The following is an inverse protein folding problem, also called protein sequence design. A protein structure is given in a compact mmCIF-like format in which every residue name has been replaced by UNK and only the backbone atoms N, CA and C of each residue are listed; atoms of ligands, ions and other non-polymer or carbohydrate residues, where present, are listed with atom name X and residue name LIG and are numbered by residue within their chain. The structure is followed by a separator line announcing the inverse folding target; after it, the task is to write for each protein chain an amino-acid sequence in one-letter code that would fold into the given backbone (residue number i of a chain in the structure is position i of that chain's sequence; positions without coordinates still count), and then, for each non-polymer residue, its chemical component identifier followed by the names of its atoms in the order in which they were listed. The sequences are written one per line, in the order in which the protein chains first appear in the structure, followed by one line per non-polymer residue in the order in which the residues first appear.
data_IF_251821597214
#
_entry.id   IF_251821597214
#
_cell.length_a   1.000
_cell.length_b   1.000
_cell.length_c   1.000
_cell.angle_alpha   90.00
_cell.angle_beta   90.00
_cell.angle_gamma   90.00
#
_symmetry.space_group_name_H-M   'P 1'
#
loop_
_entity.id
_entity.type
_entity.pdbx_description
1 polymer ?
#
# COMPACT_ATOMS: atom_id res chain seq x y z
N UNK A 1 -25.02 12.96 -1.47
CA UNK A 1 -24.83 11.60 -2.60
C UNK A 1 -25.70 11.48 -2.54
N UNK A 2 -26.76 10.45 -3.68
CA UNK A 2 -28.06 9.41 -3.61
C UNK A 2 -26.99 8.37 -2.83
N UNK A 3 -27.98 7.41 -2.15
CA UNK A 3 -27.51 6.01 -1.62
C UNK A 3 -26.87 5.07 -3.24
N UNK A 4 -27.57 5.03 -4.01
CA UNK A 4 -26.97 4.50 -4.83
C UNK A 4 -25.53 4.64 -5.70
N UNK A 5 -25.55 5.99 -5.79
CA UNK A 5 -24.41 6.73 -6.38
C UNK A 5 -22.94 6.00 -5.26
N UNK A 6 -23.32 5.86 -4.28
CA UNK A 6 -21.98 6.04 -2.94
C UNK A 6 -21.84 3.98 -3.14
N UNK A 7 -22.76 3.21 -2.90
CA UNK A 7 -22.94 1.40 -3.62
C UNK A 7 -22.08 1.26 -4.47
N UNK A 8 -21.47 2.30 -5.43
CA UNK A 8 -20.47 2.03 -6.02
C UNK A 8 -19.52 1.90 -5.85
N UNK A 9 -19.06 2.44 -4.86
CA UNK A 9 -17.74 2.33 -4.10
C UNK A 9 -17.25 1.28 -2.90
N UNK A 10 -18.49 0.66 -2.74
CA UNK A 10 -18.26 -0.24 -1.54
C UNK A 10 -17.98 -1.44 -2.06
N UNK A 11 -16.91 -2.11 -1.40
CA UNK A 11 -16.60 -3.10 -1.83
C UNK A 11 -14.84 -3.46 -0.91
N UNK A 12 -14.00 -4.88 -1.47
CA UNK A 12 -13.07 -5.37 -0.87
C UNK A 12 -11.96 -4.86 -2.02
N UNK A 13 -10.75 -3.94 -1.34
CA UNK A 13 -9.53 -3.78 -2.35
C UNK A 13 -8.81 -4.71 -1.99
N UNK A 14 -7.83 -5.25 -2.62
CA UNK A 14 -6.16 -5.71 -2.56
C UNK A 14 -5.04 -4.70 -2.79
N UNK A 15 -4.96 -4.82 -1.73
CA UNK A 15 -3.49 -3.96 -1.69
C UNK A 15 -2.37 -4.78 -1.62
N UNK A 16 -0.95 -4.81 -2.68
CA UNK A 16 -0.09 -5.81 -2.11
C UNK A 16 -0.22 -6.86 -2.86
N UNK A 17 -0.22 -8.32 -1.99
CA UNK A 17 -0.50 -9.79 -2.05
C UNK A 17 -1.33 -9.22 -0.77
N UNK A 18 -2.19 -9.54 -0.35
CA UNK A 18 -3.07 -9.77 1.20
C UNK A 18 -3.83 -8.85 1.46
N UNK A 19 -2.90 -7.57 1.41
CA UNK A 19 -3.91 -6.41 2.23
C UNK A 19 -5.06 -6.14 1.82
N UNK A 20 -5.99 -5.30 2.68
CA UNK A 20 -7.48 -4.96 2.17
C UNK A 20 -7.77 -4.02 2.26
N UNK A 21 -7.99 -3.24 2.03
CA UNK A 21 -9.28 -2.33 2.26
C UNK A 21 -10.59 -1.89 1.77
N UNK A 22 -11.12 -1.90 3.22
CA UNK A 22 -12.82 -1.90 3.19
C UNK A 22 -13.13 -0.50 2.50
N UNK A 23 -14.09 -1.00 1.75
CA UNK A 23 -14.96 0.47 1.55
C UNK A 23 -16.59 -0.27 2.52
N UNK A 24 -16.69 0.29 3.29
CA UNK A 24 -18.49 0.38 3.69
C UNK A 24 -19.33 1.55 3.75
N UNK A 25 -20.51 1.48 4.03
CA UNK A 25 -21.23 2.84 3.93
C UNK A 25 -22.14 2.19 5.25
N UNK A 26 -22.42 3.32 6.06
CA UNK A 26 -23.95 3.48 6.87
C UNK A 26 -24.25 5.18 6.59
N UNK A 27 -25.71 4.28 5.93
CA UNK A 27 -26.48 5.49 5.78
C UNK A 27 -26.11 6.28 4.63
N UNK A 28 -25.70 7.89 4.56
CA UNK A 28 -25.02 8.46 3.36
C UNK A 28 -23.58 8.26 3.40
N UNK A 29 -23.02 7.85 4.55
CA UNK A 29 -21.24 8.13 5.03
C UNK A 29 -20.77 6.72 4.62
N UNK A 30 -19.63 6.71 3.94
CA UNK A 30 -18.62 5.64 3.42
C UNK A 30 -17.45 5.80 4.59
N UNK A 31 -17.00 4.63 4.99
CA UNK A 31 -16.03 4.33 5.56
C UNK A 31 -14.91 3.80 4.97
N UNK A 32 -13.77 3.98 5.06
CA UNK A 32 -13.04 3.28 4.40
C UNK A 32 -11.78 2.23 5.87
N UNK A 33 -11.49 0.96 6.06
CA UNK A 33 -10.74 0.80 6.57
C UNK A 33 -9.80 -0.36 6.21
N UNK A 34 -8.45 -0.04 6.44
CA UNK A 34 -6.94 -0.89 6.19
C UNK A 34 -7.45 -2.03 6.96
N UNK A 35 -6.40 -3.16 6.71
CA UNK A 35 -6.37 -4.66 7.39
C UNK A 35 -5.53 -4.00 8.48
N UNK A 36 -6.17 -4.24 9.53
CA UNK A 36 -5.24 -3.82 11.34
C UNK A 36 -5.95 -2.75 11.43
N UNK A 37 -6.15 -2.14 10.91
CA UNK A 37 -6.64 -0.25 11.09
C UNK A 37 -7.70 -0.29 11.72
N UNK A 38 -8.66 1.34 12.26
CA UNK A 38 -9.30 1.67 12.83
C UNK A 38 -10.31 1.75 11.34
N UNK A 39 -11.30 1.05 11.33
CA UNK A 39 -12.68 2.37 10.27
C UNK A 39 -12.70 3.87 10.86
N UNK A 40 -12.30 4.44 9.39
CA UNK A 40 -12.49 5.60 9.49
C UNK A 40 -13.66 6.35 8.39
N UNK A 41 -14.07 7.53 8.48
CA UNK A 41 -14.88 8.27 7.74
C UNK A 41 -14.17 8.55 6.22
N UNK A 42 -14.55 8.90 5.17
CA UNK A 42 -14.28 9.41 4.06
C UNK A 42 -15.52 10.11 3.66
N UNK A 43 -14.86 11.16 3.32
CA UNK A 43 -15.48 12.71 2.95
C UNK A 43 -15.27 13.10 1.12
N UNK A 44 -16.86 13.00 0.62
CA UNK A 44 -16.73 13.40 -0.91
C UNK A 44 -15.65 14.66 -0.67
N UNK A 45 -14.42 15.13 -2.05
CA UNK A 45 -14.09 16.06 -2.62
C UNK A 45 -14.73 16.63 -4.21
N UNK A 46 -14.71 15.62 -4.51
CA UNK A 46 -15.14 16.01 -6.17
C UNK A 46 -14.78 14.34 -6.53
N UNK A 47 -15.90 13.87 -6.73
CA UNK A 47 -16.36 12.44 -7.21
C UNK A 47 -15.96 11.81 -8.64
N UNK A 48 -14.92 10.47 -8.22
CA UNK A 48 -14.90 9.44 -7.63
C UNK A 48 -14.25 9.71 -6.52
N UNK A 49 -13.67 10.88 -5.97
CA UNK A 49 -12.40 11.29 -5.00
C UNK A 49 -12.84 11.98 -3.24
N UNK A 50 -12.62 10.97 -2.61
CA UNK A 50 -12.84 11.18 -1.22
C UNK A 50 -11.41 11.68 -0.63
N UNK A 51 -11.43 12.34 0.61
CA UNK A 51 -11.03 12.49 1.67
C UNK A 51 -10.85 11.52 2.84
N UNK A 52 -9.81 11.89 3.65
CA UNK A 52 -10.14 11.14 5.31
C UNK A 52 -10.23 12.76 6.03
N UNK A 53 -10.57 13.24 7.38
CA UNK A 53 -10.34 14.35 7.87
C UNK A 53 -9.12 14.71 8.87
N UNK A 54 -9.29 12.99 9.38
CA UNK A 54 -8.73 12.79 10.67
C UNK A 54 -6.78 12.54 9.88
N UNK A 55 -6.44 12.33 9.00
CA UNK A 55 -5.52 12.12 8.36
C UNK A 55 -5.46 12.87 7.32
N UNK A 56 -3.75 13.00 6.59
CA UNK A 56 -3.51 14.02 5.44
C UNK A 56 -3.31 12.67 4.61
N UNK A 57 -4.62 11.97 3.56
CA UNK A 57 -4.94 11.44 2.67
C UNK A 57 -5.47 11.46 1.97
N UNK A 58 -6.35 10.67 1.24
CA UNK A 58 -7.20 10.41 -0.09
C UNK A 58 -7.16 9.69 -0.38
N UNK A 59 -8.75 9.08 -1.21
CA UNK A 59 -8.95 7.93 -2.38
C UNK A 59 -9.67 8.39 -3.34
N UNK A 60 -9.14 7.86 -4.37
CA UNK A 60 -9.45 7.93 -5.55
C UNK A 60 -10.03 6.69 -6.51
N UNK A 61 -11.20 6.44 -7.08
CA UNK A 61 -11.88 5.05 -7.34
C UNK A 61 -11.67 5.21 -8.92
N UNK A 62 -11.37 4.32 -9.48
CA UNK A 62 -11.38 4.12 -10.81
C UNK A 62 -12.91 3.48 -11.10
N UNK A 63 -14.10 4.48 -11.70
CA UNK A 63 -15.68 3.86 -12.14
C UNK A 63 -15.62 4.01 -13.78
N UNK A 64 -15.91 3.25 -14.52
CA UNK A 64 -16.46 3.19 -15.63
C UNK A 64 -18.04 2.76 -15.79
N UNK A 65 -18.50 3.79 -16.53
CA UNK A 65 -20.04 3.13 -17.32
C UNK A 65 -21.06 3.45 -16.20
N UNK A 66 -21.09 3.94 -14.90
CA UNK A 66 -21.78 3.55 -13.89
C UNK A 66 -22.09 2.51 -13.09
N UNK A 67 -20.57 1.42 -13.22
CA UNK A 67 -20.52 0.00 -12.83
C UNK A 67 -20.08 0.61 -11.14
N UNK A 68 -19.83 -0.92 -10.75
CA UNK A 68 -19.15 -0.68 -9.66
C UNK A 68 -17.25 -0.06 -9.60
N UNK A 69 -16.80 0.61 -8.91
CA UNK A 69 -15.36 0.83 -8.93
C UNK A 69 -14.82 -0.45 -9.18
N UNK A 70 -13.48 -0.74 -9.94
CA UNK A 70 -12.73 -1.56 -10.19
C UNK A 70 -11.48 -1.55 -9.60
N UNK A 71 -11.19 -0.14 -9.36
CA UNK A 71 -10.12 -0.13 -8.12
C UNK A 71 -9.88 1.05 -7.97
N UNK A 72 -9.31 1.32 -6.33
CA UNK A 72 -9.10 2.43 -5.40
C UNK A 72 -7.59 3.17 -5.52
N UNK A 73 -7.41 3.94 -5.44
CA UNK A 73 -5.36 4.76 -5.27
C UNK A 73 -6.06 5.70 -4.08
N UNK A 74 -5.30 5.06 -3.09
CA UNK A 74 -4.75 6.18 -1.83
C UNK A 74 -3.86 6.58 -2.02
N UNK A 75 -3.67 8.15 -1.91
CA UNK A 75 -2.84 9.20 -1.86
C UNK A 75 -2.49 9.69 -0.41
N UNK A 76 -1.12 9.16 0.08
CA UNK A 76 -0.86 9.60 1.24
C UNK A 76 0.67 9.83 1.48
N UNK A 77 1.30 10.93 2.35
CA UNK A 77 2.44 11.08 2.19
C UNK A 77 3.13 11.46 1.04
N UNK A 78 2.66 12.18 -0.11
CA UNK A 78 3.56 11.75 -1.47
C UNK A 78 3.01 11.06 -2.30
N UNK A 79 2.80 10.09 -1.77
CA UNK A 79 3.04 8.09 -1.76
C UNK A 79 1.84 7.86 -2.65
N UNK A 80 1.60 7.04 -3.68
CA UNK A 80 0.46 6.70 -4.15
C UNK A 80 0.32 4.85 -3.63
N UNK A 81 -1.19 4.21 -3.90
CA UNK A 81 -0.90 2.78 -3.52
C UNK A 81 -2.27 2.89 -4.19
N UNK A 82 -2.27 1.73 -5.59
CA UNK A 82 -3.31 1.12 -6.09
C UNK A 82 -3.81 -0.19 -5.76
N UNK A 83 -5.15 -0.36 -5.31
CA UNK A 83 -5.72 -1.16 -4.73
C UNK A 83 -6.93 -1.89 -5.60
N UNK A 84 -6.79 -3.34 -5.93
CA UNK A 84 -7.85 -4.19 -7.08
C UNK A 84 -9.30 -4.26 -6.53
N UNK A 85 -10.58 -4.15 -6.90
CA UNK A 85 -11.40 -4.51 -6.42
C UNK A 85 -11.29 -6.29 -6.33
N UNK A 86 -11.55 -7.07 -5.03
CA UNK A 86 -12.01 -8.24 -4.96
C UNK A 86 -13.13 -8.38 -4.87
N UNK A 87 -13.50 -10.01 -5.70
CA UNK A 87 -14.88 -11.04 -5.21
C UNK A 87 -14.69 -11.72 -4.18
N UNK A 88 -16.09 -11.76 -3.55
CA UNK A 88 -16.01 -12.32 -2.29
C UNK A 88 -15.21 -13.93 -2.26
N UNK A 89 -15.12 -15.01 -3.45
CA UNK A 89 -14.53 -15.79 -2.97
C UNK A 89 -12.50 -15.49 -3.02
N UNK A 90 -12.02 -14.57 -3.91
CA UNK A 90 -10.77 -13.89 -3.83
C UNK A 90 -10.79 -13.51 -2.33
N UNK A 91 -11.89 -12.26 -1.58
CA UNK A 91 -11.74 -11.46 -0.56
C UNK A 91 -11.24 -13.08 0.18
N UNK A 92 -12.38 -14.20 0.61
CA UNK A 92 -11.80 -15.41 1.55
C UNK A 92 -10.18 -15.77 1.59
N UNK A 93 -10.46 -15.52 0.38
CA UNK A 93 -8.42 -16.65 0.04
C UNK A 93 -7.56 -15.64 0.58
N UNK A 94 -7.70 -14.09 0.22
CA UNK A 94 -6.29 -13.01 0.71
C UNK A 94 -6.89 -13.21 2.29
N UNK A 95 -7.64 -12.82 2.75
CA UNK A 95 -8.35 -13.18 4.55
C UNK A 95 -7.40 -14.09 5.20
N UNK A 96 -7.56 -15.57 4.32
CA UNK A 96 -6.73 -16.66 5.01
C UNK A 96 -5.59 -16.05 4.78
N UNK A 97 -5.23 -16.11 3.63
CA UNK A 97 -3.12 -15.88 3.03
C UNK A 97 -3.06 -15.05 4.42
N UNK A 98 -3.88 -13.39 4.31
CA UNK A 98 -3.08 -12.23 5.62
C UNK A 98 -2.77 -13.04 6.78
N UNK A 99 -4.36 -13.60 7.37
CA UNK A 99 -4.14 -14.34 8.71
C UNK A 99 -2.62 -15.07 9.19
N UNK A 100 -2.34 -16.08 7.95
CA UNK A 100 -1.12 -17.15 7.99
C UNK A 100 -0.22 -15.93 8.23
N UNK A 101 -0.05 -15.02 6.75
CA UNK A 101 1.18 -14.53 7.17
C UNK A 101 1.77 -13.30 8.49
N UNK A 102 0.56 -12.90 8.88
CA UNK A 102 0.55 -12.46 10.42
C UNK A 102 0.78 -13.18 11.60
N UNK A 103 0.69 -14.47 11.25
CA UNK A 103 0.49 -15.35 12.10
C UNK A 103 2.05 -15.63 12.47
N UNK A 104 2.93 -16.34 11.16
CA UNK A 104 4.25 -16.68 11.12
C UNK A 104 4.99 -15.80 10.85
N UNK A 105 5.14 -14.42 10.73
CA UNK A 105 5.71 -13.54 10.61
C UNK A 105 7.62 -13.70 10.44
N UNK A 106 7.33 -14.52 9.25
CA UNK A 106 8.56 -15.01 8.06
C UNK A 106 8.60 -13.99 7.04
N UNK A 107 9.65 -13.97 6.44
CA UNK A 107 9.73 -12.77 5.15
C UNK A 107 9.38 -13.31 4.14
N UNK A 108 8.58 -12.68 3.20
CA UNK A 108 8.51 -13.86 1.86
C UNK A 108 9.89 -13.97 1.09
N UNK A 109 9.88 -15.05 0.47
CA UNK A 109 10.94 -15.85 -0.05
C UNK A 109 11.74 -14.72 -1.29
N UNK A 110 12.57 -14.57 -1.46
CA UNK A 110 12.84 -13.35 -1.91
C UNK A 110 12.88 -11.81 -1.67
N UNK A 111 11.98 -11.74 -0.92
CA UNK A 111 11.75 -10.01 -0.05
C UNK A 111 13.23 -9.52 0.01
N UNK A 112 13.71 -9.74 0.71
CA UNK A 112 15.65 -9.63 1.49
C UNK A 112 16.38 -9.10 0.49
N UNK A 113 16.21 -9.86 -0.61
CA UNK A 113 16.75 -10.13 -2.02
C UNK A 113 16.49 -8.64 -2.89
N UNK A 114 15.07 -8.40 -2.56
CA UNK A 114 14.42 -7.57 -3.38
C UNK A 114 14.79 -5.96 -3.15
N UNK A 115 14.67 -6.13 -1.39
CA UNK A 115 14.42 -4.54 -0.87
C UNK A 115 15.92 -4.08 -0.76
N UNK A 116 16.92 -5.03 -0.90
CA UNK A 116 18.60 -5.16 -0.77
C UNK A 116 18.65 -4.44 -2.34
N UNK A 117 18.48 -4.83 -3.33
CA UNK A 117 18.67 -4.76 -4.96
C UNK A 117 17.90 -3.13 -4.94
N UNK A 118 16.90 -3.12 -4.54
CA UNK A 118 15.85 -1.56 -4.72
C UNK A 118 16.74 -0.66 -4.09
N UNK A 119 17.59 -0.69 -2.99
CA UNK A 119 17.99 0.48 -2.45
C UNK A 119 19.28 0.47 -2.78
N UNK A 120 20.41 -0.92 -3.70
CA UNK A 120 21.51 -0.75 -4.35
C UNK A 120 21.27 0.54 -5.58
N UNK A 121 19.77 0.06 -6.77
CA UNK A 121 19.83 0.70 -7.50
C UNK A 121 19.51 2.06 -7.71
N UNK A 122 18.58 2.49 -6.03
CA UNK A 122 18.25 3.72 -5.65
C UNK A 122 19.82 4.29 -5.76
N UNK A 123 20.85 3.98 -4.61
CA UNK A 123 22.25 4.75 -4.85
C UNK A 123 22.55 4.95 -5.66
N UNK A 124 22.74 3.90 -6.90
CA UNK A 124 23.35 3.56 -8.18
C UNK A 124 22.77 5.12 -9.08
N UNK A 125 21.34 5.43 -8.97
CA UNK A 125 20.95 6.68 -9.77
C UNK A 125 20.17 5.74 -10.99
N UNK A 126 19.82 4.34 -10.79
CA UNK A 126 19.20 3.65 -11.99
C UNK A 126 18.39 2.23 -11.43
N UNK A 127 17.65 2.55 -11.07
CA UNK A 127 16.39 1.77 -10.76
C UNK A 127 16.02 1.12 -11.53
N UNK A 128 15.79 -0.45 -12.00
CA UNK A 128 15.43 -1.43 -12.49
C UNK A 128 13.87 -1.69 -12.20
N UNK A 129 13.35 -0.82 -13.52
CA UNK A 129 11.69 -0.81 -12.82
C UNK A 129 11.56 -2.30 -13.43
N UNK A 130 12.16 -3.45 -14.33
CA UNK A 130 11.56 -4.31 -14.82
C UNK A 130 11.47 -5.26 -13.20
N UNK A 131 12.03 -5.22 -12.11
CA UNK A 131 11.53 -5.67 -10.90
C UNK A 131 10.43 -5.16 -10.29
N UNK A 132 9.43 -4.28 -10.70
CA UNK A 132 8.04 -3.83 -9.76
C UNK A 132 6.78 -4.33 -10.87
N UNK A 133 5.56 -4.53 -10.61
CA UNK A 133 4.28 -4.60 -11.67
C UNK A 133 4.04 -2.98 -12.00
N UNK A 134 3.44 -3.04 -12.80
CA UNK A 134 3.06 -2.23 -13.98
C UNK A 134 2.47 -1.03 -13.13
N UNK A 135 1.83 -0.93 -11.57
CA UNK A 135 1.23 -0.39 -11.34
C UNK A 135 2.33 0.77 -10.05
N UNK A 136 3.06 -0.02 -9.59
CA UNK A 136 3.87 0.42 -8.53
C UNK A 136 5.48 1.00 -9.48
N UNK A 137 5.63 0.52 -10.65
CA UNK A 137 6.61 1.40 -11.51
C UNK A 137 6.16 2.75 -12.06
N UNK A 138 4.64 3.01 -12.07
CA UNK A 138 4.43 4.63 -12.42
C UNK A 138 4.52 5.45 -11.28
N UNK A 139 4.33 4.98 -10.16
CA UNK A 139 4.50 5.64 -8.96
C UNK A 139 5.96 5.98 -8.54
N UNK A 140 6.42 4.94 -8.61
CA UNK A 140 8.28 5.20 -8.43
C UNK A 140 9.02 5.76 -9.22
N UNK A 141 8.60 5.93 -10.48
CA UNK A 141 8.72 6.96 -11.88
C UNK A 141 8.78 8.41 -11.25
N UNK A 142 7.72 8.80 -10.31
CA UNK A 142 7.45 10.14 -10.39
C UNK A 142 8.49 10.30 -8.39
N UNK A 143 8.35 9.40 -8.07
CA UNK A 143 9.65 9.34 -6.65
C UNK A 143 10.54 9.59 -6.79
N UNK A 144 11.06 9.12 -7.74
CA UNK A 144 12.35 8.52 -7.77
C UNK A 144 13.51 9.28 -7.30
N UNK A 145 13.29 10.87 -7.63
CA UNK A 145 14.27 11.77 -7.10
C UNK A 145 14.34 12.18 -5.48
N UNK A 146 13.40 11.70 -5.21
CA UNK A 146 13.01 12.15 -3.13
C UNK A 146 13.70 10.74 -2.49
N UNK A 147 13.50 9.27 -3.62
CA UNK A 147 14.11 8.25 -2.81
C UNK A 147 15.38 8.48 -2.99
N UNK A 148 15.87 8.46 -3.98
CA UNK A 148 17.53 8.56 -4.18
C UNK A 148 18.42 9.37 -3.55
N UNK A 149 17.76 10.87 -3.44
CA UNK A 149 18.58 11.27 -2.04
C UNK A 149 18.43 10.49 -0.99
N UNK A 150 17.29 10.11 -0.80
CA UNK A 150 17.55 9.14 1.21
C UNK A 150 18.14 8.17 0.79
N UNK A 151 18.23 7.46 -0.74
CA UNK A 151 18.53 5.98 -0.17
C UNK A 151 20.74 6.06 -0.05
N UNK A 152 20.86 7.59 -0.12
CA UNK A 152 22.63 7.89 -0.06
C UNK A 152 22.66 7.64 1.40
N UNK A 153 21.91 8.02 2.30
CA UNK A 153 21.91 7.88 3.78
C UNK A 153 21.75 6.54 4.30
N UNK A 154 21.54 5.35 3.54
CA UNK A 154 21.45 4.07 4.11
C UNK A 154 22.42 3.42 4.97
N UNK A 155 22.48 3.01 6.17
CA UNK A 155 23.36 2.19 6.68
C UNK A 155 23.20 1.08 6.44
N UNK A 156 22.01 0.65 6.93
CA UNK A 156 21.93 -0.90 6.91
C UNK A 156 20.50 -1.07 6.80
N UNK A 157 19.23 -2.42 6.47
CA UNK A 157 18.02 -2.55 6.21
C UNK A 157 18.00 -4.35 6.83
N UNK A 158 17.27 -4.20 7.89
CA UNK A 158 16.48 -5.39 8.58
C UNK A 158 15.50 -6.36 8.48
N UNK A 159 15.04 -7.34 8.29
CA UNK A 159 14.00 -7.84 8.18
C UNK A 159 13.11 -7.53 10.15
N UNK A 160 12.36 -6.64 10.04
CA UNK A 160 11.61 -6.61 11.73
C UNK A 160 10.18 -8.09 11.69
N UNK A 161 9.52 -8.32 10.77
CA UNK A 161 8.36 -8.76 10.49
C UNK A 161 7.32 -8.51 9.41
N UNK A 162 6.37 -9.27 9.47
CA UNK A 162 4.86 -8.83 8.77
C UNK A 162 4.54 -7.93 9.97
N UNK A 163 3.91 -6.67 8.70
CA UNK A 163 3.01 -5.75 8.92
C UNK A 163 1.37 -5.93 9.04
N UNK A 164 0.64 -5.40 9.66
CA UNK A 164 -1.12 -5.58 9.71
C UNK A 164 -1.52 -5.73 8.32
N UNK A 165 -0.67 -4.96 7.19
CA UNK A 165 -1.27 -5.28 5.60
C UNK A 165 -0.64 -6.87 5.07
N UNK A 166 -0.07 -7.45 5.59
CA UNK A 166 0.55 -8.74 5.46
C UNK A 166 2.41 -8.91 4.31
N UNK A 167 2.24 -7.01 3.92
CA UNK A 167 3.82 -6.25 3.65
C UNK A 167 5.16 -7.40 4.99
N UNK A 168 6.15 -7.42 3.91
CA UNK A 168 6.94 -7.45 4.77
C UNK A 168 7.89 -6.29 5.48
N UNK A 169 8.00 -6.05 6.60
CA UNK A 169 8.41 -4.36 7.18
C UNK A 169 9.81 -4.91 7.90
N UNK A 170 10.84 -4.26 7.37
CA UNK A 170 12.41 -3.60 6.92
C UNK A 170 12.55 -2.70 8.10
N UNK A 171 13.42 -2.47 9.03
CA UNK A 171 13.68 -1.08 9.52
C UNK A 171 15.40 -0.74 8.62
N UNK A 172 15.48 0.77 8.13
CA UNK A 172 15.92 0.94 7.63
C UNK A 172 16.61 1.96 8.59
N UNK A 173 17.93 1.81 8.68
CA UNK A 173 18.44 2.44 9.15
C UNK A 173 19.87 3.49 9.13
N UNK A 174 19.92 4.80 8.92
CA UNK A 174 20.31 5.43 8.14
C UNK A 174 21.58 6.19 8.73
N UNK A 175 22.71 6.94 8.23
CA UNK A 175 24.33 7.32 8.88
C UNK A 175 23.42 8.43 9.98
N UNK A 176 22.66 8.99 9.96
CA UNK A 176 22.70 9.58 11.03
C UNK A 176 21.89 9.24 12.49
N UNK A 177 21.69 7.79 12.28
CA UNK A 177 21.10 7.15 13.17
C UNK A 177 19.72 6.76 13.00
N UNK A 178 19.11 7.67 12.31
CA UNK A 178 17.43 7.95 11.83
C UNK A 178 17.17 6.61 11.33
N UNK A 179 15.69 6.64 12.03
CA UNK A 179 15.53 4.55 11.07
C UNK A 179 13.98 5.37 10.26
N UNK A 180 13.69 4.19 9.50
CA UNK A 180 12.63 4.65 8.95
C UNK A 180 12.23 2.86 8.70
N UNK A 181 10.75 2.69 8.93
CA UNK A 181 10.18 1.13 8.10
C UNK A 181 10.07 1.58 7.02
N UNK A 182 10.28 0.43 5.84
CA UNK A 182 10.30 0.11 4.47
C UNK A 182 9.34 -1.10 4.71
N UNK A 183 7.90 -0.94 3.90
CA UNK A 183 7.25 -2.07 3.73
C UNK A 183 7.49 -2.45 2.18
N UNK A 184 7.80 -3.81 2.22
CA UNK A 184 7.93 -4.34 0.98
C UNK A 184 6.61 -5.78 1.08
N UNK A 185 5.92 -6.08 -0.43
CA UNK A 185 5.30 -7.07 -0.54
C UNK A 185 5.58 -7.68 -2.40
N UNK A 186 5.73 -8.39 -2.39
CA UNK A 186 6.18 -9.65 -3.65
C UNK A 186 4.73 -9.84 -4.22
N UNK A 187 4.52 -10.14 -5.62
CA UNK A 187 3.53 -10.90 -6.59
C UNK A 187 4.15 -12.14 -6.71
N UNK A 188 3.24 -12.96 -6.81
CA UNK A 188 3.57 -13.89 -7.37
C UNK A 188 4.90 -14.41 -8.60
N UNK A 189 4.84 -13.34 -8.85
CA UNK A 189 5.94 -13.53 -9.80
C UNK A 189 7.18 -13.02 -9.60
N UNK A 190 7.18 -12.47 -8.30
CA UNK A 190 8.18 -12.10 -7.33
C UNK A 190 9.21 -10.70 -7.76
N UNK A 191 7.94 -10.08 -8.11
CA UNK A 191 8.07 -8.40 -8.58
C UNK A 191 7.67 -7.55 -7.27
N UNK A 192 8.19 -6.78 -7.16
CA UNK A 192 7.44 -5.94 -5.92
C UNK A 192 6.45 -4.89 -6.29
N UNK A 193 5.11 -5.51 -5.83
CA UNK A 193 3.32 -5.30 -6.01
C UNK A 193 3.97 -3.57 -4.78
N UNK A 194 4.26 -3.69 -3.92
CA UNK A 194 3.95 -2.97 -2.87
C UNK A 194 5.32 -2.17 -2.18
N UNK A 195 5.55 -1.13 -2.14
CA UNK A 195 6.73 -0.38 -1.26
C UNK A 195 6.17 0.87 -0.95
N UNK A 196 7.01 0.78 0.42
CA UNK A 196 6.07 2.13 1.20
C UNK A 196 7.18 2.29 2.13
N UNK A 197 7.26 4.01 2.40
CA UNK A 197 8.40 4.39 3.54
C UNK A 197 7.73 5.03 4.36
N UNK A 198 7.26 4.43 5.90
CA UNK A 198 6.93 5.12 7.09
C UNK A 198 7.81 5.83 7.92
N UNK A 199 7.28 7.02 8.67
CA UNK A 199 8.46 7.22 9.71
C UNK A 199 8.15 6.21 10.85
N UNK A 200 9.70 6.16 11.58
CA UNK A 200 9.38 5.27 12.59
C UNK A 200 8.18 5.33 13.92
N UNK A 201 7.03 6.35 13.76
CA UNK A 201 6.24 6.77 15.08
C UNK A 201 4.73 6.56 14.34
N UNK A 202 4.29 5.90 13.05
CA UNK A 202 3.25 5.88 12.34
C UNK A 202 2.75 4.71 12.71
N UNK A 203 2.88 3.51 14.04
CA UNK A 203 2.82 2.58 14.59
C UNK A 203 2.41 3.08 16.14
N UNK A 204 1.33 3.78 16.05
CA UNK A 204 0.67 3.60 17.18
C UNK A 204 -0.95 3.17 17.04
#
# INVERSE_FOLDING_TARGET
MDSPTLDRFVGRYLIGSCGILSITRDGEQLNAQMSGQPKLPIYPETPPKFRWRTINAQVTFAIENGRPATSATIHQGGGEVVATRLDETETRAIEAKLANRIREQLPLPGSEAAVQKFFADMKSGTPNYGDMTDALREVMRRQLPALAAKAQGIQSVKFKGVSEVGADNYIVTYHDGQQSHCLIDLDSDGKIALLAFLPKFSYL
#
